data_IF_720477819396
#
_entry.id   IF_720477819396
#
_cell.length_a   1.000
_cell.length_b   1.000
_cell.length_c   1.000
_cell.angle_alpha   90.00
_cell.angle_beta   90.00
_cell.angle_gamma   90.00
#
_symmetry.space_group_name_H-M   'P 1'
#
loop_
_entity.id
_entity.type
_entity.pdbx_description
1 polymer ?
#
# COMPACT_ATOMS: atom_id res chain seq x y z
N UNK A 1 11.00 -126.93 -23.20
CA UNK A 1 9.57 -126.91 -23.86
C UNK A 1 9.97 -126.61 -25.07
N UNK A 2 9.95 -126.91 -26.40
CA UNK A 2 9.72 -128.33 -26.48
C UNK A 2 10.48 -128.80 -27.63
N UNK A 3 10.96 -129.69 -27.65
CA UNK A 3 11.68 -130.62 -28.58
C UNK A 3 11.43 -131.92 -28.94
N UNK A 4 10.12 -132.02 -28.56
CA UNK A 4 9.48 -133.64 -29.36
C UNK A 4 8.64 -133.27 -30.43
N UNK A 5 8.65 -132.94 -31.43
CA UNK A 5 7.93 -133.82 -32.45
C UNK A 5 8.73 -132.88 -33.88
N UNK A 6 9.45 -133.19 -34.51
CA UNK A 6 9.92 -133.33 -35.67
C UNK A 6 9.95 -134.80 -36.20
N UNK A 7 8.89 -135.08 -36.83
CA UNK A 7 8.74 -136.56 -37.10
C UNK A 7 9.27 -136.37 -38.42
N UNK A 8 9.83 -136.78 -38.79
CA UNK A 8 10.59 -137.09 -40.16
C UNK A 8 9.64 -138.01 -40.99
N UNK A 9 8.76 -137.26 -41.95
CA UNK A 9 8.29 -138.92 -42.42
C UNK A 9 9.27 -139.52 -43.58
N UNK A 10 9.57 -141.13 -42.77
CA UNK A 10 9.42 -141.29 -43.75
C UNK A 10 8.70 -142.00 -45.10
N UNK A 11 9.17 -141.49 -46.24
CA UNK A 11 8.71 -141.90 -47.23
C UNK A 11 9.06 -143.21 -47.60
N UNK A 12 8.04 -143.67 -49.00
CA UNK A 12 7.60 -144.90 -49.07
C UNK A 12 8.76 -145.23 -49.71
N UNK A 13 9.41 -146.82 -49.51
CA UNK A 13 10.35 -147.43 -50.07
C UNK A 13 10.54 -147.31 -51.50
N UNK A 14 11.52 -147.97 -51.91
CA UNK A 14 11.63 -147.93 -53.59
C UNK A 14 10.80 -149.30 -54.11
N UNK A 15 9.91 -148.83 -55.31
CA UNK A 15 9.49 -150.09 -56.21
C UNK A 15 10.42 -151.07 -56.59
N UNK A 16 10.10 -152.08 -56.67
CA UNK A 16 10.89 -153.03 -57.21
C UNK A 16 10.74 -153.84 -58.58
N UNK A 17 11.44 -153.56 -59.41
CA UNK A 17 11.19 -154.29 -61.04
C UNK A 17 11.88 -155.57 -60.46
N UNK A 18 11.21 -156.67 -61.96
CA UNK A 18 12.28 -157.81 -61.96
C UNK A 18 13.91 -157.83 -61.86
N UNK A 19 14.66 -157.13 -62.14
CA UNK A 19 15.54 -157.14 -61.40
C UNK A 19 16.25 -155.82 -60.89
N UNK A 20 15.69 -155.21 -59.87
CA UNK A 20 16.12 -154.69 -58.83
C UNK A 20 15.18 -153.35 -57.85
N UNK A 21 15.84 -152.32 -57.53
CA UNK A 21 14.81 -151.37 -57.18
C UNK A 21 14.99 -149.73 -58.69
N UNK A 22 13.68 -149.22 -58.28
CA UNK A 22 13.36 -148.20 -59.83
C UNK A 22 14.54 -147.35 -59.72
N UNK A 23 15.51 -147.44 -60.50
CA UNK A 23 16.52 -146.33 -60.93
C UNK A 23 16.16 -144.69 -60.84
N UNK A 24 15.17 -144.37 -61.56
CA UNK A 24 14.84 -143.55 -61.43
C UNK A 24 14.14 -142.62 -59.88
N UNK A 25 13.11 -143.29 -59.41
CA UNK A 25 13.27 -143.32 -57.50
C UNK A 25 14.43 -143.08 -56.88
N UNK A 26 15.07 -144.18 -57.11
CA UNK A 26 16.60 -144.24 -56.37
C UNK A 26 17.45 -142.51 -56.62
N UNK A 27 17.41 -142.01 -57.82
CA UNK A 27 17.95 -140.73 -58.23
C UNK A 27 17.02 -139.72 -58.00
N UNK A 28 15.74 -139.23 -57.71
CA UNK A 28 15.04 -138.46 -57.09
C UNK A 28 15.35 -138.35 -55.55
N UNK A 29 15.38 -139.56 -55.15
CA UNK A 29 15.39 -139.75 -53.59
C UNK A 29 16.83 -139.00 -53.14
N UNK A 30 17.80 -139.61 -53.80
CA UNK A 30 19.42 -139.33 -53.45
C UNK A 30 19.25 -137.83 -54.02
N UNK A 31 18.88 -136.88 -55.33
CA UNK A 31 18.38 -135.60 -55.26
C UNK A 31 18.24 -134.90 -54.18
N UNK A 32 16.88 -134.92 -53.37
CA UNK A 32 16.07 -134.97 -52.36
C UNK A 32 16.63 -135.02 -51.08
N UNK A 33 17.76 -136.14 -50.90
CA UNK A 33 18.42 -135.98 -49.39
C UNK A 33 19.63 -135.13 -49.76
N UNK A 34 20.15 -135.00 -50.95
CA UNK A 34 21.35 -134.12 -51.32
C UNK A 34 20.99 -132.49 -51.44
N UNK A 35 19.78 -132.05 -51.50
CA UNK A 35 19.56 -130.99 -51.43
C UNK A 35 18.57 -130.66 -49.91
N UNK A 36 18.43 -131.56 -49.21
CA UNK A 36 18.18 -131.35 -47.95
C UNK A 36 19.36 -131.43 -46.94
N UNK A 37 20.57 -132.36 -47.33
CA UNK A 37 21.84 -131.92 -46.68
C UNK A 37 22.42 -130.69 -47.08
N UNK A 38 22.35 -130.14 -48.37
CA UNK A 38 22.46 -128.56 -49.03
C UNK A 38 22.10 -127.64 -48.27
N UNK A 39 20.55 -127.79 -47.69
CA UNK A 39 20.02 -127.02 -46.62
C UNK A 39 20.29 -126.95 -45.39
N UNK A 40 20.31 -127.93 -45.04
CA UNK A 40 20.99 -128.20 -43.27
C UNK A 40 22.63 -127.74 -43.24
N UNK A 41 23.33 -128.03 -44.47
CA UNK A 41 24.63 -127.35 -44.28
C UNK A 41 24.81 -126.11 -44.30
N UNK A 42 23.82 -125.26 -45.28
CA UNK A 42 23.35 -123.73 -45.29
C UNK A 42 22.59 -123.55 -44.18
N UNK A 43 21.84 -123.62 -43.41
CA UNK A 43 21.35 -123.33 -41.81
C UNK A 43 22.35 -124.02 -40.90
N UNK A 44 23.35 -124.36 -40.47
CA UNK A 44 24.75 -124.91 -39.72
C UNK A 44 25.41 -123.99 -40.28
N UNK A 45 25.94 -123.27 -41.58
CA UNK A 45 26.71 -122.40 -41.71
C UNK A 45 26.35 -121.25 -41.36
N UNK A 46 24.93 -121.20 -41.63
CA UNK A 46 24.18 -119.75 -41.29
C UNK A 46 24.23 -119.74 -39.76
N UNK A 47 23.84 -120.61 -39.14
CA UNK A 47 23.48 -120.60 -37.50
C UNK A 47 25.31 -120.57 -36.77
N UNK A 48 26.33 -120.59 -37.81
CA UNK A 48 28.04 -120.81 -37.29
C UNK A 48 28.21 -119.55 -37.12
N UNK A 49 27.73 -118.88 -38.65
CA UNK A 49 27.75 -117.24 -38.45
C UNK A 49 27.22 -116.59 -37.50
N UNK A 50 25.92 -117.09 -37.50
CA UNK A 50 25.39 -116.12 -36.27
C UNK A 50 26.05 -116.26 -34.66
N UNK A 51 26.22 -117.42 -34.60
CA UNK A 51 26.90 -117.26 -33.42
C UNK A 51 28.35 -116.98 -33.27
N UNK A 52 28.93 -116.86 -34.71
CA UNK A 52 30.24 -116.30 -34.13
C UNK A 52 30.07 -114.68 -34.05
N UNK A 53 29.22 -113.95 -34.80
CA UNK A 53 28.74 -112.65 -34.57
C UNK A 53 27.93 -112.20 -33.01
N UNK A 54 27.37 -113.24 -32.78
CA UNK A 54 26.57 -112.69 -31.32
C UNK A 54 28.32 -112.83 -30.26
N UNK A 55 29.20 -113.88 -30.37
CA UNK A 55 30.31 -113.93 -29.50
C UNK A 55 31.53 -112.76 -29.69
N UNK A 56 31.24 -112.16 -30.94
CA UNK A 56 31.97 -110.76 -31.00
C UNK A 56 31.47 -109.78 -30.51
N UNK A 57 29.91 -109.53 -30.45
CA UNK A 57 29.04 -108.45 -30.08
C UNK A 57 29.32 -108.38 -28.18
N UNK A 58 28.52 -109.79 -27.71
CA UNK A 58 29.11 -110.42 -26.57
C UNK A 58 31.07 -109.20 -25.62
N UNK A 59 31.67 -109.92 -26.73
CA UNK A 59 33.38 -109.71 -26.55
C UNK A 59 33.35 -107.94 -26.50
N UNK A 60 32.63 -107.78 -27.47
CA UNK A 60 32.59 -106.06 -27.90
C UNK A 60 32.29 -105.04 -26.85
N UNK A 61 30.69 -105.15 -26.17
CA UNK A 61 29.90 -105.11 -24.98
C UNK A 61 30.51 -105.22 -23.81
N UNK A 62 31.55 -106.40 -23.55
CA UNK A 62 32.05 -106.54 -22.11
C UNK A 62 33.42 -105.27 -22.30
N UNK A 63 34.55 -105.31 -23.40
CA UNK A 63 35.71 -104.49 -23.30
C UNK A 63 34.96 -103.18 -23.65
N UNK A 64 33.82 -102.77 -24.03
CA UNK A 64 33.00 -101.51 -23.39
C UNK A 64 32.99 -101.24 -22.41
N UNK A 65 32.55 -102.43 -21.61
CA UNK A 65 31.97 -101.70 -20.09
C UNK A 65 32.93 -102.09 -19.27
N UNK A 66 34.11 -102.84 -19.39
CA UNK A 66 35.35 -102.66 -18.48
C UNK A 66 35.78 -101.11 -19.13
N UNK A 67 36.16 -100.69 -20.24
CA UNK A 67 36.27 -99.30 -20.56
C UNK A 67 36.05 -97.96 -20.00
N UNK A 68 34.42 -98.43 -19.58
CA UNK A 68 33.51 -97.42 -18.67
C UNK A 68 33.52 -97.28 -17.50
N UNK A 69 33.78 -98.56 -16.32
CA UNK A 69 34.28 -99.01 -15.56
C UNK A 69 35.23 -97.98 -15.47
N UNK A 70 36.28 -98.73 -16.27
CA UNK A 70 38.11 -98.02 -15.94
C UNK A 70 37.91 -96.33 -16.11
N UNK A 71 37.08 -95.91 -16.63
CA UNK A 71 37.32 -94.45 -16.96
C UNK A 71 36.27 -93.83 -15.40
N UNK A 72 35.21 -94.82 -15.31
CA UNK A 72 34.29 -94.28 -13.94
C UNK A 72 35.48 -94.37 -12.64
N UNK A 73 36.17 -95.24 -12.38
CA UNK A 73 36.83 -95.76 -11.27
C UNK A 73 38.40 -94.44 -11.61
N UNK A 74 38.60 -94.37 -13.08
CA UNK A 74 39.48 -92.97 -12.84
C UNK A 74 39.29 -91.26 -12.13
N UNK A 75 38.00 -91.33 -12.52
CA UNK A 75 37.89 -90.22 -12.16
C UNK A 75 37.22 -90.44 -10.64
N UNK A 76 36.84 -91.43 -10.30
CA UNK A 76 36.18 -91.34 -8.62
C UNK A 76 37.86 -91.24 -8.06
N UNK A 77 38.45 -92.16 -8.50
CA UNK A 77 40.18 -92.03 -7.72
C UNK A 77 40.69 -90.62 -8.03
N UNK A 78 40.48 -89.99 -9.14
CA UNK A 78 41.07 -88.54 -9.08
C UNK A 78 40.65 -87.61 -7.93
N UNK A 79 41.81 -86.61 -7.54
CA UNK A 79 42.04 -86.18 -6.63
C UNK A 79 40.79 -84.65 -6.81
N UNK A 80 40.41 -84.84 -8.24
CA UNK A 80 39.09 -83.78 -8.98
C UNK A 80 38.16 -84.55 -8.76
N UNK A 81 37.83 -85.64 -8.31
CA UNK A 81 36.65 -86.49 -8.56
C UNK A 81 35.39 -85.44 -8.28
N UNK A 82 34.31 -86.21 -8.28
CA UNK A 82 32.77 -85.61 -7.69
C UNK A 82 32.86 -85.17 -6.03
N UNK A 83 33.59 -86.40 -5.50
CA UNK A 83 33.36 -85.76 -3.96
C UNK A 83 34.50 -84.30 -3.47
N UNK A 84 35.31 -84.77 -4.14
CA UNK A 84 36.45 -83.21 -3.82
C UNK A 84 35.44 -82.19 -4.16
N UNK A 85 35.61 -82.70 -5.93
CA UNK A 85 34.74 -81.23 -6.41
C UNK A 85 33.60 -80.60 -5.53
N UNK A 86 33.10 -81.30 -5.16
CA UNK A 86 31.72 -81.15 -4.58
C UNK A 86 32.15 -80.35 -3.22
N UNK A 87 33.51 -80.84 -2.76
CA UNK A 87 33.91 -80.06 -1.13
C UNK A 87 34.30 -78.72 -1.68
N UNK A 88 34.67 -78.60 -2.44
CA UNK A 88 35.22 -77.31 -3.39
C UNK A 88 34.66 -76.22 -3.34
N UNK A 89 33.36 -77.14 -4.11
CA UNK A 89 32.75 -75.99 -4.39
C UNK A 89 31.50 -75.54 -3.05
N UNK A 90 31.47 -76.27 -2.06
CA UNK A 90 30.79 -75.86 -0.70
C UNK A 90 32.15 -74.99 0.18
N UNK A 91 33.48 -75.37 0.22
CA UNK A 91 34.19 -74.30 0.87
C UNK A 91 34.48 -72.67 0.05
N UNK A 92 33.78 -72.73 -1.72
CA UNK A 92 33.86 -71.55 -1.67
C UNK A 92 32.80 -70.71 -2.06
N UNK A 93 31.61 -71.79 -1.63
CA UNK A 93 30.73 -71.20 -1.14
C UNK A 93 30.46 -70.43 0.17
N UNK A 94 30.90 -71.15 1.08
CA UNK A 94 31.68 -70.51 2.57
C UNK A 94 32.22 -69.42 1.99
N UNK A 95 33.02 -69.77 1.63
CA UNK A 95 34.07 -68.43 1.55
C UNK A 95 33.70 -67.12 1.12
N UNK A 96 32.31 -67.53 -0.03
CA UNK A 96 31.53 -66.12 -0.85
C UNK A 96 30.88 -65.89 0.19
N UNK A 97 30.11 -66.47 1.06
CA UNK A 97 29.05 -66.34 2.28
C UNK A 97 29.96 -65.49 3.42
N UNK A 98 31.00 -65.94 3.97
CA UNK A 98 31.93 -65.09 4.59
C UNK A 98 32.08 -63.52 4.02
N UNK A 99 32.70 -63.00 2.45
CA UNK A 99 32.95 -62.29 2.10
C UNK A 99 31.77 -61.34 2.03
N UNK A 100 31.11 -61.89 1.35
CA UNK A 100 29.30 -61.52 1.78
C UNK A 100 28.94 -60.67 2.78
N UNK A 101 29.20 -61.58 3.59
CA UNK A 101 28.80 -60.57 5.21
C UNK A 101 29.83 -59.68 5.39
N UNK A 102 31.36 -60.28 5.36
CA UNK A 102 31.95 -59.11 5.49
C UNK A 102 31.35 -57.56 4.75
N UNK A 103 31.20 -57.69 3.61
CA UNK A 103 30.76 -56.43 2.71
C UNK A 103 29.75 -55.70 3.28
N UNK A 104 28.54 -56.96 3.91
CA UNK A 104 27.09 -56.46 4.00
C UNK A 104 27.93 -55.26 5.43
N UNK A 105 28.94 -55.91 6.61
CA UNK A 105 29.27 -55.50 7.77
C UNK A 105 30.35 -54.19 7.37
N UNK A 106 30.72 -54.30 6.30
CA UNK A 106 31.60 -52.74 6.16
C UNK A 106 30.55 -52.11 5.62
N UNK A 107 29.49 -51.90 4.57
CA UNK A 107 28.11 -51.55 4.39
C UNK A 107 27.84 -50.40 5.33
N UNK A 108 27.20 -51.67 6.04
CA UNK A 108 26.65 -51.14 7.36
C UNK A 108 26.94 -50.24 7.98
N UNK A 109 28.69 -49.98 8.43
CA UNK A 109 29.54 -49.70 9.15
C UNK A 109 29.60 -48.05 8.66
N UNK A 110 29.45 -47.95 6.82
CA UNK A 110 29.80 -47.02 5.71
C UNK A 110 28.39 -45.90 6.49
N UNK A 111 27.55 -46.91 6.31
CA UNK A 111 25.67 -45.71 6.49
C UNK A 111 26.12 -45.43 7.67
N UNK A 112 26.48 -46.02 8.61
CA UNK A 112 26.08 -45.60 10.02
C UNK A 112 26.89 -44.12 10.20
N UNK A 113 28.43 -44.50 9.87
CA UNK A 113 29.28 -43.18 9.73
C UNK A 113 29.05 -42.08 8.70
N UNK A 114 28.26 -41.86 7.58
CA UNK A 114 27.82 -41.41 6.14
C UNK A 114 26.61 -40.41 7.28
N UNK A 115 25.54 -41.46 7.93
CA UNK A 115 24.75 -41.16 8.90
C UNK A 115 25.33 -40.21 10.04
N UNK A 116 25.97 -40.26 10.98
CA UNK A 116 26.33 -39.81 11.75
C UNK A 116 26.81 -38.29 11.16
N UNK A 117 27.34 -38.62 10.29
CA UNK A 117 28.21 -36.87 9.88
C UNK A 117 27.32 -36.40 9.24
N UNK A 118 26.42 -36.63 8.58
CA UNK A 118 25.16 -35.46 7.87
C UNK A 118 24.49 -35.44 9.36
N UNK A 119 24.10 -36.29 10.02
CA UNK A 119 23.48 -35.65 11.12
C UNK A 119 24.23 -34.30 12.11
N UNK A 120 25.26 -34.95 11.84
CA UNK A 120 26.18 -33.90 13.15
C UNK A 120 26.31 -32.63 12.24
N UNK A 121 26.21 -32.58 10.39
CA UNK A 121 26.53 -31.05 9.81
C UNK A 121 25.22 -30.25 9.93
N UNK A 122 24.00 -31.46 9.55
CA UNK A 122 22.55 -30.72 9.91
C UNK A 122 22.43 -29.69 10.71
N UNK A 123 22.73 -30.38 12.01
CA UNK A 123 23.00 -30.07 13.69
C UNK A 123 23.93 -28.82 13.25
N UNK A 124 24.98 -28.79 13.03
CA UNK A 124 25.77 -27.57 13.39
C UNK A 124 25.25 -26.33 12.01
N UNK A 125 24.73 -27.11 10.88
CA UNK A 125 23.89 -25.91 10.07
C UNK A 125 22.55 -25.39 10.52
N UNK A 126 22.06 -26.05 11.31
CA UNK A 126 21.20 -25.66 12.13
C UNK A 126 20.62 -24.45 13.46
N UNK A 127 21.90 -24.83 14.44
CA UNK A 127 23.19 -23.95 15.21
C UNK A 127 23.47 -22.50 14.83
N UNK A 128 24.20 -22.65 13.48
CA UNK A 128 25.08 -21.45 12.51
C UNK A 128 23.65 -20.72 12.05
N UNK A 129 22.46 -20.67 11.66
CA UNK A 129 21.25 -20.58 11.22
C UNK A 129 20.43 -19.76 12.28
N UNK A 130 20.54 -20.20 13.60
CA UNK A 130 19.65 -19.83 14.42
C UNK A 130 20.04 -19.00 15.51
N UNK A 131 21.81 -19.02 15.56
CA UNK A 131 22.69 -17.65 15.83
C UNK A 131 22.72 -17.13 14.97
N UNK A 132 22.59 -16.88 13.78
CA UNK A 132 22.49 -15.82 12.90
C UNK A 132 21.14 -15.10 12.79
N UNK A 133 20.15 -16.21 13.12
CA UNK A 133 18.71 -15.52 12.80
C UNK A 133 18.37 -14.54 14.34
N UNK A 134 19.25 -15.15 15.43
CA UNK A 134 19.39 -14.27 16.48
C UNK A 134 20.00 -12.96 16.43
N UNK A 135 21.08 -13.02 16.15
CA UNK A 135 21.88 -11.82 15.36
C UNK A 135 21.37 -11.07 15.02
N UNK A 136 20.54 -11.52 13.46
CA UNK A 136 19.59 -10.14 13.36
C UNK A 136 18.57 -10.06 13.79
N UNK A 137 17.75 -10.63 15.02
CA UNK A 137 16.84 -9.97 15.44
C UNK A 137 17.47 -9.02 16.23
N UNK A 138 18.56 -9.64 16.93
CA UNK A 138 19.40 -8.35 17.95
C UNK A 138 19.19 -7.05 17.19
N UNK A 139 20.00 -7.01 16.25
CA UNK A 139 20.20 -5.79 15.69
C UNK A 139 19.15 -5.13 14.87
N UNK A 140 18.34 -5.73 14.24
CA UNK A 140 17.04 -5.26 13.95
C UNK A 140 16.21 -4.38 15.56
N UNK A 141 16.22 -5.21 16.78
CA UNK A 141 15.25 -4.41 17.90
C UNK A 141 16.76 -3.42 17.94
N UNK A 142 17.62 -3.52 17.74
CA UNK A 142 18.69 -2.12 18.60
C UNK A 142 18.19 -1.36 17.11
N UNK A 143 18.07 -1.18 15.94
CA UNK A 143 17.75 -0.61 15.34
C UNK A 143 16.69 0.54 15.16
N UNK A 144 15.42 -0.91 15.88
CA UNK A 144 14.08 -0.18 15.75
C UNK A 144 14.44 1.08 17.05
N UNK A 145 14.79 0.34 17.83
CA UNK A 145 14.73 1.16 19.55
C UNK A 145 15.66 2.52 18.74
N UNK A 146 16.82 2.36 18.33
CA UNK A 146 17.28 4.20 17.80
C UNK A 146 16.37 5.10 17.18
N UNK A 147 15.53 4.12 16.21
CA UNK A 147 14.57 5.21 15.63
C UNK A 147 13.42 6.09 15.90
N UNK A 148 13.22 4.53 17.27
CA UNK A 148 12.17 5.18 18.27
C UNK A 148 12.82 6.16 19.52
N UNK A 149 13.98 6.60 19.54
CA UNK A 149 14.98 7.38 20.40
C UNK A 149 14.93 8.49 19.40
N UNK A 150 15.31 8.22 18.38
CA UNK A 150 15.50 9.75 17.59
C UNK A 150 14.10 10.37 16.66
N UNK A 151 13.01 9.44 16.84
CA UNK A 151 12.07 10.32 16.28
C UNK A 151 11.34 10.92 17.99
N UNK A 152 11.65 9.94 19.36
CA UNK A 152 10.80 10.89 20.31
C UNK A 152 12.29 12.19 20.52
N UNK A 153 12.87 12.24 20.31
CA UNK A 153 14.36 13.29 20.72
C UNK A 153 13.75 14.40 19.72
N UNK A 154 13.43 14.15 18.33
CA UNK A 154 12.51 15.33 17.16
C UNK A 154 11.30 15.79 17.47
N UNK A 155 10.69 14.47 18.26
CA UNK A 155 8.99 15.33 18.82
C UNK A 155 9.28 16.45 19.86
N UNK A 156 10.24 16.07 20.77
CA UNK A 156 10.59 16.53 22.01
C UNK A 156 11.28 18.47 21.68
N UNK A 157 11.75 18.37 20.60
CA UNK A 157 12.22 19.31 19.94
C UNK A 157 11.71 20.14 19.04
N UNK A 158 10.85 19.62 18.57
CA UNK A 158 9.42 20.03 17.71
C UNK A 158 8.70 20.61 19.18
N UNK A 159 8.23 19.93 19.50
CA UNK A 159 7.05 20.51 20.73
C UNK A 159 7.83 21.59 21.79
N UNK A 160 9.20 21.65 21.58
CA UNK A 160 9.96 22.93 22.43
C UNK A 160 10.29 23.62 21.86
N UNK A 161 10.61 23.66 20.19
CA UNK A 161 9.85 24.92 19.52
C UNK A 161 8.99 25.94 19.17
N UNK A 162 7.75 24.85 19.19
CA UNK A 162 6.49 25.27 18.96
C UNK A 162 5.82 25.66 20.61
N UNK A 163 6.29 25.34 21.45
CA UNK A 163 5.91 25.77 22.92
C UNK A 163 6.52 27.80 22.93
N UNK A 164 8.01 27.35 22.43
CA UNK A 164 8.81 28.76 22.58
C UNK A 164 8.06 29.92 21.66
N UNK A 165 7.84 29.33 20.35
CA UNK A 165 7.50 30.64 19.40
C UNK A 165 6.06 30.90 19.95
N UNK A 166 4.93 29.88 20.24
CA UNK A 166 3.97 30.30 21.02
C UNK A 166 3.65 31.17 22.41
N UNK A 167 4.79 30.91 23.29
CA UNK A 167 4.84 31.87 24.08
C UNK A 167 5.72 33.29 23.77
N UNK A 168 6.59 33.26 23.03
CA UNK A 168 6.71 34.46 22.09
C UNK A 168 6.09 35.27 21.34
N UNK A 169 5.12 34.89 20.80
CA UNK A 169 3.98 35.13 19.60
C UNK A 169 2.87 35.91 20.85
N UNK A 170 2.82 34.77 21.83
CA UNK A 170 1.79 35.05 23.26
C UNK A 170 2.18 36.83 23.74
N UNK A 171 3.45 36.94 24.60
CA UNK A 171 4.34 38.20 24.91
C UNK A 171 4.31 39.31 23.83
N UNK A 172 4.65 38.84 22.37
CA UNK A 172 4.55 40.09 21.62
C UNK A 172 2.63 40.52 21.52
N UNK A 173 1.93 39.75 20.74
CA UNK A 173 0.61 39.80 20.99
C UNK A 173 0.23 41.13 22.38
N UNK A 174 0.63 40.56 23.94
CA UNK A 174 0.23 41.39 25.16
C UNK A 174 0.89 42.73 25.25
N UNK A 175 2.39 42.56 24.78
CA UNK A 175 3.03 43.84 24.50
C UNK A 175 2.17 44.55 23.51
N UNK A 176 1.52 44.61 22.41
CA UNK A 176 0.74 45.32 21.49
C UNK A 176 -0.16 45.75 21.67
N UNK A 177 -1.31 44.21 22.39
CA UNK A 177 -2.13 44.97 22.78
C UNK A 177 -1.92 46.36 23.70
N UNK A 178 -1.40 45.88 25.23
CA UNK A 178 -0.54 47.12 25.83
C UNK A 178 -0.67 48.22 25.57
N UNK A 179 0.42 48.55 24.43
CA UNK A 179 0.78 49.79 23.89
C UNK A 179 -0.10 50.49 23.23
N UNK A 180 -1.03 49.60 22.32
CA UNK A 180 -2.27 50.27 21.62
C UNK A 180 -3.46 50.65 22.84
N UNK A 181 -4.19 50.17 23.93
CA UNK A 181 -4.54 50.61 24.95
C UNK A 181 -4.08 51.60 25.35
N UNK A 182 -2.59 51.70 25.75
CA UNK A 182 -1.97 53.26 26.44
C UNK A 182 -2.38 54.33 25.00
N UNK A 183 -1.95 54.02 23.95
CA UNK A 183 -2.49 55.05 23.04
C UNK A 183 -3.44 55.30 22.71
N UNK A 184 -4.74 54.26 23.10
CA UNK A 184 -6.01 55.28 23.11
C UNK A 184 -6.18 55.76 24.32
N UNK A 185 -5.83 55.40 25.07
CA UNK A 185 -6.26 55.85 26.56
C UNK A 185 -5.43 57.31 26.13
N UNK A 186 -4.40 57.55 26.27
CA UNK A 186 -3.81 58.94 25.66
C UNK A 186 -4.77 59.86 25.00
N UNK A 187 -4.78 59.41 23.79
CA UNK A 187 -5.55 59.74 22.75
C UNK A 187 -6.71 60.44 22.71
N UNK A 188 -7.75 59.70 24.06
CA UNK A 188 -9.00 59.74 24.30
C UNK A 188 -9.02 61.13 25.95
N UNK A 189 -7.80 61.10 26.38
CA UNK A 189 -7.70 61.93 27.41
C UNK A 189 -7.21 62.92 26.85
N UNK A 190 -6.60 63.32 25.90
CA UNK A 190 -6.25 64.74 25.08
C UNK A 190 -7.25 65.23 24.46
N UNK A 191 -8.11 64.19 23.75
CA UNK A 191 -9.62 64.50 23.40
C UNK A 191 -10.55 65.40 23.98
N UNK A 192 -10.60 64.52 25.35
CA UNK A 192 -11.39 65.24 26.44
C UNK A 192 -11.01 66.25 26.74
N UNK A 193 -9.56 66.40 27.18
CA UNK A 193 -9.03 68.16 27.36
C UNK A 193 -9.55 69.43 26.26
N UNK A 194 -8.89 68.60 25.46
CA UNK A 194 -9.81 69.82 24.28
C UNK A 194 -11.14 70.05 24.21
N UNK A 195 -11.47 68.81 24.24
CA UNK A 195 -13.23 69.25 24.57
C UNK A 195 -13.61 69.61 25.67
N UNK A 196 -13.11 69.75 26.47
CA UNK A 196 -13.28 70.44 27.84
C UNK A 196 -13.11 72.15 28.03
N UNK A 197 -11.88 72.13 27.04
CA UNK A 197 -10.86 73.31 26.94
C UNK A 197 -12.39 74.59 26.00
N UNK A 198 -12.06 73.52 24.73
CA UNK A 198 -13.07 74.76 24.20
C UNK A 198 -14.82 74.83 24.76
N UNK A 199 -15.12 73.95 25.22
CA UNK A 199 -16.64 73.80 26.04
C UNK A 199 -16.58 74.80 26.81
N UNK A 200 -15.09 75.73 27.50
CA UNK A 200 -14.73 76.39 29.03
C UNK A 200 -14.88 77.47 28.03
N UNK A 201 -13.76 77.45 26.80
CA UNK A 201 -14.14 78.61 25.70
C UNK A 201 -15.37 79.32 25.30
N UNK A 202 -16.00 78.54 25.03
CA UNK A 202 -17.60 78.79 24.24
C UNK A 202 -18.20 79.45 25.61
N UNK A 203 -18.29 78.77 26.34
CA UNK A 203 -19.31 79.19 27.61
C UNK A 203 -18.78 80.58 28.13
N UNK A 204 -17.33 80.93 28.10
CA UNK A 204 -17.07 82.79 28.50
C UNK A 204 -17.47 83.46 27.29
N UNK A 205 -17.06 82.91 26.18
CA UNK A 205 -17.70 83.57 25.15
C UNK A 205 -19.54 84.01 25.32
N UNK A 206 -19.72 82.74 25.46
CA UNK A 206 -21.49 83.16 25.55
C UNK A 206 -21.93 84.23 26.58
N UNK A 207 -21.54 84.00 27.99
CA UNK A 207 -21.17 84.81 29.00
C UNK A 207 -20.62 86.55 28.93
N UNK A 208 -19.39 86.67 27.50
CA UNK A 208 -19.50 88.20 27.56
C UNK A 208 -20.17 88.42 26.41
N UNK A 209 -20.90 87.81 25.76
CA UNK A 209 -21.83 88.14 24.35
C UNK A 209 -23.30 88.59 25.30
N UNK A 210 -23.59 87.80 26.37
CA UNK A 210 -24.74 87.76 27.49
C UNK A 210 -24.41 89.12 27.78
N UNK A 211 -23.07 89.23 28.78
CA UNK A 211 -22.77 90.44 29.62
C UNK A 211 -22.92 91.84 28.45
N UNK A 212 -22.34 91.82 27.29
CA UNK A 212 -22.51 93.02 26.00
C UNK A 212 -23.61 93.39 25.68
N UNK A 213 -24.63 91.83 25.68
CA UNK A 213 -25.99 92.45 25.43
C UNK A 213 -27.05 92.89 26.21
N UNK A 214 -26.81 92.67 27.82
CA UNK A 214 -27.20 93.16 28.86
C UNK A 214 -26.57 94.60 28.92
N UNK A 215 -25.63 95.31 28.77
CA UNK A 215 -25.13 96.50 28.72
C UNK A 215 -26.22 97.42 27.56
N UNK A 216 -25.91 96.58 26.75
CA UNK A 216 -26.81 97.30 25.44
C UNK A 216 -28.23 97.80 26.04
N UNK A 217 -29.05 96.44 26.92
CA UNK A 217 -30.26 96.86 26.75
C UNK A 217 -30.03 97.79 27.97
N UNK A 218 -29.71 98.41 28.73
CA UNK A 218 -29.19 99.13 29.81
C UNK A 218 -29.28 100.56 29.63
N UNK A 219 -28.05 100.42 28.18
CA UNK A 219 -27.70 101.67 27.55
C UNK A 219 -29.10 101.68 26.57
N UNK A 220 -29.85 101.15 25.84
CA UNK A 220 -31.15 101.38 25.36
C UNK A 220 -32.35 101.74 26.33
N UNK A 221 -31.87 101.47 27.51
CA UNK A 221 -33.37 101.71 28.54
C UNK A 221 -33.10 103.31 28.69
N UNK A 222 -31.77 103.36 29.75
CA UNK A 222 -31.30 105.00 29.47
C UNK A 222 -31.59 105.84 28.65
N UNK A 223 -31.24 105.53 27.19
CA UNK A 223 -31.50 106.41 25.72
C UNK A 223 -33.22 106.57 26.13
N UNK A 224 -33.98 105.43 26.31
CA UNK A 224 -34.94 105.51 26.65
C UNK A 224 -36.01 106.28 27.14
N UNK A 225 -35.39 106.13 28.57
CA UNK A 225 -35.71 107.25 29.52
C UNK A 225 -34.70 109.22 29.28
N UNK A 226 -34.20 109.07 28.91
CA UNK A 226 -33.59 111.00 28.13
C UNK A 226 -34.48 110.99 27.30
N UNK A 227 -35.04 110.08 26.35
CA UNK A 227 -35.80 110.77 25.25
C UNK A 227 -37.41 110.82 25.55
N UNK A 228 -37.72 110.21 26.09
CA UNK A 228 -38.57 110.12 27.40
C UNK A 228 -38.62 111.65 28.04
N UNK A 229 -37.54 111.76 29.08
CA UNK A 229 -37.62 113.17 29.61
C UNK A 229 -37.56 114.27 28.16
N UNK A 230 -36.98 114.15 27.48
CA UNK A 230 -36.56 115.28 26.05
C UNK A 230 -38.09 115.20 25.80
N UNK A 231 -38.87 114.07 25.46
CA UNK A 231 -40.39 114.35 25.09
C UNK A 231 -41.28 114.94 25.89
N UNK A 232 -41.45 114.49 27.20
CA UNK A 232 -41.68 115.42 28.30
C UNK A 232 -41.53 116.93 28.43
N UNK A 233 -40.17 117.36 28.04
CA UNK A 233 -39.59 118.80 28.19
C UNK A 233 -40.30 119.44 27.07
N UNK A 234 -40.01 118.75 26.02
CA UNK A 234 -40.37 119.39 24.22
C UNK A 234 -42.36 119.59 24.78
N UNK A 235 -42.99 118.64 25.52
CA UNK A 235 -44.37 118.67 25.30
C UNK A 235 -44.80 120.28 26.78
N UNK A 236 -44.18 119.69 27.66
CA UNK A 236 -44.46 120.59 28.64
C UNK A 236 -43.79 122.29 27.88
N UNK A 237 -42.81 122.65 27.09
CA UNK A 237 -42.19 123.87 26.38
C UNK A 237 -43.24 124.14 25.42
N UNK A 238 -44.26 123.24 24.78
CA UNK A 238 -45.26 123.39 24.05
C UNK A 238 -46.08 123.71 24.50
N UNK A 239 -46.79 123.12 25.89
CA UNK A 239 -47.57 123.52 26.56
C UNK A 239 -48.12 124.71 26.99
N UNK A 240 -46.87 125.40 27.83
CA UNK A 240 -46.12 126.84 27.79
C UNK A 240 -45.89 127.85 26.88
N UNK A 241 -45.68 127.57 25.78
CA UNK A 241 -45.85 128.24 24.58
C UNK A 241 -47.18 128.53 24.14
N UNK A 242 -48.25 126.99 23.71
CA UNK A 242 -49.20 126.86 23.98
C UNK A 242 -50.33 127.78 25.37
N UNK A 243 -49.83 128.19 26.58
CA UNK A 243 -50.61 128.77 27.54
C UNK A 243 -50.24 130.33 26.96
N UNK A 244 -49.04 130.70 26.74
CA UNK A 244 -48.53 131.92 26.22
C UNK A 244 -48.92 132.29 24.82
N UNK A 245 -49.51 131.49 24.06
CA UNK A 245 -50.13 131.61 22.78
C UNK A 245 -52.01 132.05 23.04
N UNK A 246 -52.36 131.35 23.96
CA UNK A 246 -53.23 131.03 24.56
C UNK A 246 -53.85 132.55 25.32
N UNK A 247 -52.60 133.06 26.19
CA UNK A 247 -52.74 134.14 26.97
C UNK A 247 -52.69 135.17 26.02
N UNK A 248 -51.93 135.49 25.25
CA UNK A 248 -51.77 136.85 23.63
C UNK A 248 -52.66 136.64 23.04
N UNK A 249 -53.08 135.37 22.75
CA UNK A 249 -54.64 134.93 22.02
C UNK A 249 -55.68 135.41 22.52
N UNK A 250 -55.73 134.77 24.25
CA UNK A 250 -56.73 135.66 25.07
C UNK A 250 -56.74 137.55 25.17
N UNK A 251 -55.54 137.92 25.39
CA UNK A 251 -55.18 139.65 25.14
C UNK A 251 -55.43 139.82 24.06
N UNK A 252 -55.70 139.01 23.05
CA UNK A 252 -55.85 139.14 21.51
C UNK A 252 -57.42 139.80 21.37
N UNK A 253 -57.89 138.66 22.13
CA UNK A 253 -59.57 137.70 22.21
C UNK A 253 -60.29 139.12 23.29
N UNK A 254 -59.60 139.46 23.71
CA UNK A 254 -59.91 140.30 24.61
C UNK A 254 -60.06 142.01 24.53
N UNK A 255 -59.78 141.88 23.08
CA UNK A 255 -59.43 143.09 22.60
C UNK A 255 -60.44 143.48 20.86
N UNK A 256 -61.44 142.06 20.12
CA UNK A 256 -61.83 142.16 19.23
C UNK A 256 -62.63 140.79 19.50
N UNK A 257 -63.83 140.78 20.04
CA UNK A 257 -64.84 140.07 19.03
C UNK A 257 -65.46 140.67 17.60
N UNK A 258 -66.06 139.96 16.50
CA UNK A 258 -66.94 138.87 16.79
C UNK A 258 -66.64 137.44 15.51
N UNK A 259 -67.33 136.80 15.52
CA UNK A 259 -67.60 135.56 15.13
C UNK A 259 -67.30 134.62 13.72
N UNK A 260 -68.07 133.76 13.45
CA UNK A 260 -67.83 132.52 12.08
C UNK A 260 -67.19 131.55 12.06
N UNK A 261 -67.42 130.17 12.42
CA UNK A 261 -67.76 129.38 11.23
C UNK A 261 -67.11 129.49 10.19
N UNK A 262 -67.10 127.80 9.86
CA UNK A 262 -66.83 127.05 8.92
C UNK A 262 -65.61 126.07 8.59
N UNK A 263 -65.77 124.43 8.96
CA UNK A 263 -65.18 123.32 7.52
C UNK A 263 -64.06 123.66 7.12
N UNK A 264 -63.42 122.44 7.44
CA UNK A 264 -62.97 121.10 6.21
C UNK A 264 -62.19 121.48 5.27
N UNK A 265 -60.92 120.43 5.03
CA UNK A 265 -60.39 120.31 3.96
C UNK A 265 -59.25 120.27 2.88
N UNK A 266 -58.72 119.13 3.15
CA UNK A 266 -57.55 118.61 2.10
C UNK A 266 -56.41 119.27 1.58
N UNK A 267 -55.76 118.33 1.24
CA UNK A 267 -54.97 118.31 -0.10
C UNK A 267 -53.66 119.10 0.32
N UNK A 268 -52.64 119.07 -0.50
CA UNK A 268 -51.71 117.91 -1.18
C UNK A 268 -50.47 118.02 -1.07
N UNK A 269 -49.78 116.65 -1.78
CA UNK A 269 -48.34 116.68 -2.65
C UNK A 269 -47.38 117.08 -1.90
N UNK A 270 -46.18 116.53 -2.13
CA UNK A 270 -45.40 115.35 -3.35
C UNK A 270 -44.39 114.71 -2.78
N UNK A 271 -44.19 113.46 -2.75
CA UNK A 271 -44.13 112.71 -3.83
C UNK A 271 -42.46 113.22 -4.43
N UNK A 272 -41.65 111.90 -5.04
CA UNK A 272 -41.60 110.67 -4.99
C UNK A 272 -40.32 109.87 -4.77
N UNK A 273 -40.15 108.72 -4.28
CA UNK A 273 -39.39 107.46 -5.55
C UNK A 273 -38.74 106.32 -4.76
N UNK A 274 -39.34 105.29 -5.38
CA UNK A 274 -38.99 103.95 -5.21
C UNK A 274 -37.95 103.51 -5.80
N UNK A 275 -37.50 102.30 -6.23
CA UNK A 275 -37.03 101.67 -5.36
C UNK A 275 -35.92 100.64 -5.03
N UNK A 276 -35.31 99.89 -4.46
CA UNK A 276 -34.38 98.79 -4.86
C UNK A 276 -34.93 97.19 -4.38
N UNK A 277 -34.91 96.39 -5.35
CA UNK A 277 -35.28 94.61 -4.80
C UNK A 277 -33.96 94.38 -4.66
N UNK A 278 -33.57 93.58 -3.90
CA UNK A 278 -32.88 92.29 -3.95
C UNK A 278 -33.52 91.34 -2.98
N UNK A 279 -34.41 90.47 -3.41
CA UNK A 279 -34.04 88.79 -3.70
C UNK A 279 -33.46 88.18 -2.51
N UNK A 280 -34.17 87.42 -1.92
CA UNK A 280 -34.31 86.23 -1.28
C UNK A 280 -33.44 85.40 -2.32
N UNK A 281 -32.09 84.75 -1.63
CA UNK A 281 -31.54 83.38 -2.47
C UNK A 281 -31.82 82.21 -1.55
N UNK A 282 -32.47 81.38 -1.57
CA UNK A 282 -32.28 80.25 -1.67
C UNK A 282 -30.62 79.22 -1.75
N UNK A 283 -30.59 78.89 -0.85
CA UNK A 283 -29.19 78.01 -0.76
C UNK A 283 -29.84 76.25 -0.90
N UNK A 284 -29.64 76.79 -1.89
CA UNK A 284 -28.97 75.47 -2.93
C UNK A 284 -28.02 74.45 -2.48
N UNK A 285 -28.28 72.83 -1.76
CA UNK A 285 -27.10 72.27 -1.43
C UNK A 285 -26.41 72.00 -2.79
N UNK A 286 -25.09 71.64 -2.80
CA UNK A 286 -24.84 70.83 -3.66
C UNK A 286 -24.73 69.36 -3.99
N UNK A 287 -24.66 69.38 -5.24
CA UNK A 287 -24.56 68.21 -6.08
C UNK A 287 -23.45 67.22 -5.67
N UNK A 288 -23.56 66.30 -5.22
CA UNK A 288 -22.84 64.69 -5.27
C UNK A 288 -22.48 64.90 -6.56
N UNK A 289 -20.80 65.20 -6.55
CA UNK A 289 -19.92 64.52 -7.70
C UNK A 289 -19.72 63.15 -7.62
N UNK A 290 -20.48 62.37 -8.70
CA UNK A 290 -20.12 61.20 -8.68
C UNK A 290 -18.96 60.92 -9.76
N UNK A 291 -17.66 61.13 -8.50
CA UNK A 291 -16.29 60.89 -9.16
C UNK A 291 -15.66 59.56 -8.26
N UNK A 292 -16.79 58.30 -8.24
CA UNK A 292 -15.88 56.98 -7.59
C UNK A 292 -15.43 56.49 -8.66
N UNK A 293 -13.86 56.63 -8.93
CA UNK A 293 -12.64 56.13 -9.09
C UNK A 293 -12.99 54.92 -8.46
N UNK A 294 -13.78 53.69 -8.66
CA UNK A 294 -13.20 52.14 -8.02
C UNK A 294 -12.16 51.58 -8.75
N UNK A 295 -11.30 52.08 -7.78
CA UNK A 295 -9.78 51.32 -7.71
C UNK A 295 -9.97 49.38 -7.71
N UNK A 296 -10.55 48.50 -8.22
CA UNK A 296 -10.39 47.59 -7.68
C UNK A 296 -8.96 47.07 -7.81
N UNK A 297 -8.10 47.13 -6.80
CA UNK A 297 -6.77 46.19 -6.62
C UNK A 297 -7.14 44.55 -6.87
N UNK A 298 -6.36 43.78 -7.68
CA UNK A 298 -6.40 42.75 -8.73
C UNK A 298 -5.50 41.81 -7.35
N UNK A 299 -6.57 40.76 -6.38
CA UNK A 299 -5.90 40.17 -5.52
C UNK A 299 -5.69 38.79 -6.54
N UNK A 300 -4.07 38.84 -6.67
CA UNK A 300 -3.44 38.16 -7.75
C UNK A 300 -3.42 36.34 -6.28
N UNK A 301 -4.42 35.57 -6.36
CA UNK A 301 -3.89 33.87 -5.66
C UNK A 301 -2.95 33.45 -6.20
N UNK A 302 -1.92 33.95 -5.62
CA UNK A 302 -0.92 32.60 -5.84
C UNK A 302 -1.13 31.38 -4.93
N UNK A 303 -2.09 30.23 -5.97
CA UNK A 303 -1.91 29.22 -5.43
C UNK A 303 -0.78 28.62 -6.33
N UNK A 304 0.56 28.42 -5.96
CA UNK A 304 1.36 27.23 -6.41
C UNK A 304 1.62 26.33 -5.55
N UNK A 305 0.87 25.56 -5.70
CA UNK A 305 0.50 24.51 -4.65
C UNK A 305 1.46 23.57 -5.66
N UNK A 306 3.03 23.40 -5.80
CA UNK A 306 3.97 22.61 -6.49
C UNK A 306 3.35 20.75 -6.53
N UNK A 307 2.93 20.48 -7.12
CA UNK A 307 2.45 19.06 -7.54
C UNK A 307 2.82 18.00 -6.55
N UNK A 308 2.66 17.55 -5.72
CA UNK A 308 3.30 16.58 -5.48
C UNK A 308 3.04 15.40 -6.55
N UNK A 309 4.08 15.28 -6.71
CA UNK A 309 4.73 14.04 -8.06
C UNK A 309 4.22 11.94 -7.22
N UNK A 310 3.79 11.74 -7.08
CA UNK A 310 2.98 10.33 -7.30
C UNK A 310 4.16 9.41 -7.41
N UNK A 311 4.78 8.16 -6.97
CA UNK A 311 5.76 7.11 -7.88
C UNK A 311 4.88 6.24 -8.79
N UNK A 312 5.76 6.64 -10.16
CA UNK A 312 5.62 5.27 -11.04
C UNK A 312 5.59 3.96 -10.34
N UNK A 313 4.50 3.22 -10.74
CA UNK A 313 4.90 1.72 -10.39
C UNK A 313 5.29 0.76 -11.36
N UNK A 314 6.33 0.31 -11.01
CA UNK A 314 6.63 -0.86 -11.50
C UNK A 314 7.53 -0.87 -13.20
N UNK A 315 8.41 -1.83 -12.90
CA UNK A 315 9.44 -2.43 -14.13
C UNK A 315 10.02 -3.82 -13.44
N UNK A 316 10.08 -4.24 -14.01
CA UNK A 316 10.55 -5.95 -13.18
C UNK A 316 11.86 -6.15 -13.37
#
# INVERSE_FOLDING_TARGET
MDDADAVVPLRPGFDIQVRGFSRNQVVDHIEVLEDQLRMVTIDRNEAVRLNNDLRKLCDDTRRSLDQTEQRLKSIESSDTGLPAASQRVQNMLAIAEDEVQTLRDQAKRQAEIIRGTAETEARALISEAEQAASELRDQCSELVTDVENRRAKLQREHEQKISEQRSREYRLRQEIRNEYKRVVSNAQEESDALISETRKQCGQWDAESEQLRLEALEEIRVERYRLEELRTSVLSAMDDARRTLDGSTAALRAKIDPAGSGNADTAEADGPVEPEEHRLQEVTLPEQRDDVQTYTIPIESQHTTNGAKAPSARHN
#
